data_IF_300820854573
#
_entry.id   IF_300820854573
#
_cell.length_a   1.000
_cell.length_b   1.000
_cell.length_c   1.000
_cell.angle_alpha   90.00
_cell.angle_beta   90.00
_cell.angle_gamma   90.00
#
_symmetry.space_group_name_H-M   'P 1'
#
loop_
_entity.id
_entity.type
_entity.pdbx_description
1 polymer ?
#
# COMPACT_ATOMS: atom_id res chain seq x y z
N UNK A 1 -2.88 24.16 38.20
CA UNK A 1 -2.55 22.41 38.85
C UNK A 1 -2.12 21.26 37.20
N UNK A 2 -1.35 21.12 37.63
CA UNK A 2 -0.72 19.96 36.71
C UNK A 2 -1.44 19.10 36.16
N UNK A 3 -1.36 18.52 34.52
CA UNK A 3 -2.80 17.80 34.11
C UNK A 3 -2.74 16.29 34.33
N UNK A 4 -3.23 15.48 35.12
CA UNK A 4 -3.26 14.19 34.66
C UNK A 4 -3.74 13.64 33.71
N UNK A 5 -3.56 12.32 33.45
CA UNK A 5 -4.10 12.09 32.09
C UNK A 5 -4.46 10.30 32.22
N UNK A 6 -5.70 10.20 31.76
CA UNK A 6 -6.68 9.02 31.89
C UNK A 6 -6.10 7.66 30.80
N UNK A 7 -4.93 6.67 31.34
CA UNK A 7 -3.82 5.73 30.66
C UNK A 7 -4.66 5.29 29.16
N UNK A 8 -5.73 4.75 29.08
CA UNK A 8 -6.61 4.24 28.00
C UNK A 8 -7.13 4.96 27.07
N UNK A 9 -7.00 6.12 27.17
CA UNK A 9 -7.06 7.42 26.26
C UNK A 9 -6.38 7.60 25.85
N UNK A 10 -4.96 7.99 26.90
CA UNK A 10 -3.37 7.89 26.16
C UNK A 10 -3.26 6.89 25.40
N UNK A 11 -3.04 5.59 25.63
CA UNK A 11 -3.23 4.53 24.56
C UNK A 11 -4.18 4.54 23.22
N UNK A 12 -5.21 4.93 23.42
CA UNK A 12 -6.28 5.05 22.33
C UNK A 12 -5.92 6.35 20.92
N UNK A 13 -5.15 7.60 22.12
CA UNK A 13 -4.70 8.62 21.02
C UNK A 13 -3.35 7.96 20.04
N UNK A 14 -2.59 7.48 20.92
CA UNK A 14 -1.28 6.86 20.50
C UNK A 14 -1.72 5.71 19.27
N UNK A 15 -2.49 4.73 19.54
CA UNK A 15 -3.24 3.58 18.56
C UNK A 15 -3.90 4.89 17.38
N UNK A 16 -4.36 5.54 17.26
CA UNK A 16 -4.89 6.23 16.14
C UNK A 16 -4.02 7.16 15.68
N UNK A 17 -3.42 7.47 15.97
CA UNK A 17 -2.27 8.37 15.35
C UNK A 17 -1.36 6.88 14.93
N UNK A 18 -0.95 6.14 15.14
CA UNK A 18 -0.26 5.04 14.78
C UNK A 18 -1.06 4.36 13.69
N UNK A 19 -2.46 4.07 13.50
CA UNK A 19 -3.44 3.65 12.58
C UNK A 19 -3.11 4.52 11.27
N UNK A 20 -3.85 5.73 11.55
CA UNK A 20 -3.59 6.89 10.26
C UNK A 20 -2.56 7.38 9.65
N UNK A 21 -1.52 7.36 10.74
CA UNK A 21 -0.13 7.12 9.84
C UNK A 21 0.33 6.42 9.11
N UNK A 22 0.39 4.63 9.70
CA UNK A 22 0.11 3.77 9.28
C UNK A 22 -0.31 3.65 7.72
N UNK A 23 -1.77 4.06 7.35
CA UNK A 23 -2.25 4.22 6.23
C UNK A 23 -1.72 5.22 5.19
N UNK A 24 -1.80 6.33 6.07
CA UNK A 24 -1.03 7.80 4.78
C UNK A 24 0.48 7.47 4.48
N UNK A 25 0.89 6.95 5.02
CA UNK A 25 2.21 6.78 5.04
C UNK A 25 2.52 5.80 3.53
N UNK A 26 1.69 4.72 3.46
CA UNK A 26 1.20 3.46 2.69
C UNK A 26 0.76 4.13 1.26
N UNK A 27 -0.10 5.11 1.34
CA UNK A 27 -0.52 6.10 0.01
C UNK A 27 0.05 6.91 -0.41
N UNK A 28 1.47 7.77 0.53
CA UNK A 28 2.18 8.71 0.17
C UNK A 28 3.30 8.02 -0.82
N UNK A 29 3.42 6.87 0.06
CA UNK A 29 4.55 6.21 -1.16
C UNK A 29 4.43 5.70 -2.82
N UNK A 30 2.87 5.40 -2.63
CA UNK A 30 2.49 4.76 -3.98
C UNK A 30 2.09 6.23 -4.89
N UNK A 31 2.00 7.53 -4.57
CA UNK A 31 1.61 8.61 -5.28
C UNK A 31 2.67 8.54 -6.49
N UNK A 32 4.11 8.37 -6.64
CA UNK A 32 5.24 8.59 -7.09
C UNK A 32 5.26 7.70 -8.53
N UNK A 33 4.27 6.58 -8.33
CA UNK A 33 4.56 5.61 -9.32
C UNK A 33 3.14 5.33 -10.21
N UNK A 34 1.84 6.37 -9.44
CA UNK A 34 1.01 6.63 -10.06
C UNK A 34 0.24 7.24 -10.93
N UNK A 35 -0.48 6.84 -12.33
CA UNK A 35 -0.65 7.98 -12.88
C UNK A 35 -1.78 9.07 -12.89
N UNK A 36 -1.45 9.94 -13.69
CA UNK A 36 -2.07 11.02 -13.36
C UNK A 36 -3.80 11.07 -12.19
N UNK A 37 -4.53 10.32 -12.16
CA UNK A 37 -6.11 10.38 -11.93
C UNK A 37 -5.77 9.71 -10.47
N UNK A 38 -5.08 8.60 -10.44
CA UNK A 38 -4.91 7.47 -9.25
C UNK A 38 -3.98 8.96 -8.39
N UNK A 39 -3.11 9.02 -8.53
CA UNK A 39 -2.01 9.87 -8.85
C UNK A 39 -2.40 11.68 -7.59
N UNK A 40 -3.67 11.71 -7.83
CA UNK A 40 -4.58 12.74 -7.08
C UNK A 40 -5.40 12.15 -5.90
N UNK A 41 -5.81 10.82 -6.21
CA UNK A 41 -6.48 9.56 -5.39
C UNK A 41 -5.65 9.34 -4.02
N UNK A 42 -4.60 9.00 -4.39
CA UNK A 42 -3.92 8.73 -3.35
C UNK A 42 -3.15 10.18 -2.42
N UNK A 43 -3.00 11.09 -3.15
CA UNK A 43 -2.04 12.16 -2.66
C UNK A 43 -3.41 12.40 -1.33
N UNK A 44 -4.72 13.57 -1.95
CA UNK A 44 -5.74 13.22 -1.14
C UNK A 44 -6.10 12.29 -0.25
N UNK A 45 -5.84 10.89 -0.33
CA UNK A 45 -5.92 9.87 0.39
C UNK A 45 -4.98 10.32 1.97
N UNK A 46 -3.63 10.29 1.41
CA UNK A 46 -2.57 10.46 2.21
C UNK A 46 -2.60 11.79 2.88
N UNK A 47 -3.13 12.60 2.62
CA UNK A 47 -2.89 13.83 3.37
C UNK A 47 -4.47 14.02 4.61
N UNK A 48 -5.64 13.47 3.75
CA UNK A 48 -6.66 13.35 4.79
C UNK A 48 -6.24 12.31 5.51
N UNK A 49 -5.87 10.88 5.87
CA UNK A 49 -5.60 9.92 6.62
C UNK A 49 -4.89 10.53 7.90
N UNK A 50 -3.15 11.51 7.06
CA UNK A 50 -2.54 11.85 8.48
C UNK A 50 -3.03 12.80 8.76
N UNK A 51 -4.20 14.10 8.58
CA UNK A 51 -4.17 15.21 8.68
C UNK A 51 -5.24 14.21 10.18
N UNK A 52 -6.27 12.85 9.78
CA UNK A 52 -7.14 12.66 10.65
C UNK A 52 -6.09 11.58 11.61
N UNK A 53 -5.03 11.58 11.48
CA UNK A 53 -4.15 10.61 12.39
C UNK A 53 -3.60 11.82 13.49
N UNK A 54 -3.06 12.93 12.97
CA UNK A 54 -2.55 14.04 13.72
C UNK A 54 -4.16 14.71 14.97
N UNK A 55 -5.41 14.80 13.79
CA UNK A 55 -6.11 15.56 14.47
C UNK A 55 -6.67 14.86 15.76
N UNK A 56 -7.43 13.78 15.30
CA UNK A 56 -7.89 12.25 15.93
C UNK A 56 -7.00 11.93 17.68
N UNK A 57 -5.29 12.47 17.20
CA UNK A 57 -4.73 11.64 18.25
C UNK A 57 -4.71 13.12 19.25
N UNK A 58 -4.68 14.43 18.85
CA UNK A 58 -4.96 15.46 18.95
C UNK A 58 -6.13 15.49 19.94
N UNK A 59 -7.19 15.59 19.63
CA UNK A 59 -8.74 15.74 20.40
C UNK A 59 -8.98 14.54 21.71
N UNK A 60 -8.46 13.38 21.46
CA UNK A 60 -8.36 12.22 22.17
C UNK A 60 -7.54 12.15 22.98
N UNK A 61 -6.01 13.01 22.78
CA UNK A 61 -5.10 13.27 23.88
C UNK A 61 -6.00 14.37 24.97
N UNK A 62 -6.36 15.24 24.15
CA UNK A 62 -7.03 16.25 25.43
C UNK A 62 -8.21 15.73 25.96
N UNK A 63 -8.92 14.71 25.64
CA UNK A 63 -9.96 13.78 26.37
C UNK A 63 -9.38 13.09 27.39
N UNK A 64 -8.07 12.89 27.16
CA UNK A 64 -7.67 12.05 28.14
C UNK A 64 -7.11 13.08 28.99
N UNK A 65 -6.99 14.44 29.48
CA UNK A 65 -6.69 14.70 30.36
C UNK A 65 -7.83 15.03 31.41
N UNK A 66 -7.33 14.89 32.47
CA UNK A 66 -8.27 14.63 33.58
C UNK A 66 -8.58 16.78 34.01
N UNK A 67 -9.69 17.29 33.20
CA UNK A 67 -9.96 18.36 33.67
C UNK A 67 -11.02 18.65 34.99
N UNK A 68 -10.93 19.46 35.90
CA UNK A 68 -11.90 19.02 36.89
C UNK A 68 -13.28 19.74 37.09
N UNK A 69 -13.56 19.66 35.59
CA UNK A 69 -14.67 20.30 35.10
C UNK A 69 -15.12 19.95 33.89
N UNK A 70 -16.27 19.80 33.25
CA UNK A 70 -17.01 18.89 32.26
C UNK A 70 -16.58 20.28 30.80
N UNK A 71 -16.04 19.74 30.20
CA UNK A 71 -15.52 20.59 28.80
C UNK A 71 -16.51 20.44 27.79
N UNK A 72 -17.30 21.16 27.05
CA UNK A 72 -17.15 20.97 25.57
C UNK A 72 -16.18 21.80 24.95
N UNK A 73 -16.84 21.11 23.44
CA UNK A 73 -16.07 21.44 22.38
C UNK A 73 -16.63 22.12 21.19
N UNK A 74 -15.65 23.76 20.74
CA UNK A 74 -16.61 24.51 20.20
C UNK A 74 -16.59 23.57 18.57
N UNK A 75 -17.34 23.19 17.75
CA UNK A 75 -17.56 22.85 16.05
C UNK A 75 -16.53 23.28 15.52
N UNK A 76 -17.16 24.97 15.09
CA UNK A 76 -16.27 25.66 14.45
C UNK A 76 -14.37 25.57 14.37
N UNK A 77 -13.83 25.94 15.61
CA UNK A 77 -12.33 25.61 15.96
C UNK A 77 -11.87 24.11 15.41
N UNK A 78 -12.66 23.19 15.89
CA UNK A 78 -12.68 21.64 15.99
C UNK A 78 -12.43 21.44 14.29
N UNK A 79 -13.48 21.92 13.37
CA UNK A 79 -13.45 21.48 12.15
C UNK A 79 -12.13 22.68 11.30
N UNK A 80 -11.97 23.74 11.64
CA UNK A 80 -10.97 24.92 11.09
C UNK A 80 -9.63 23.93 11.44
N UNK A 81 -9.53 23.50 12.80
CA UNK A 81 -8.20 22.72 12.84
C UNK A 81 -8.11 21.57 11.92
N UNK A 82 -8.89 20.78 12.04
CA UNK A 82 -8.84 20.01 10.56
C UNK A 82 -8.40 20.73 9.01
N UNK A 83 -9.11 21.47 8.36
CA UNK A 83 -8.97 21.77 7.71
C UNK A 83 -7.78 22.19 6.97
N UNK A 84 -7.22 22.89 7.53
CA UNK A 84 -6.29 23.57 8.05
C UNK A 84 -4.87 22.68 8.15
N UNK A 85 -4.83 21.63 8.99
CA UNK A 85 -4.26 20.41 8.96
C UNK A 85 -4.18 19.61 7.79
N UNK A 86 -5.23 19.10 6.57
CA UNK A 86 -5.49 18.45 5.62
C UNK A 86 -4.70 19.23 4.65
N UNK A 87 -5.16 20.57 4.41
CA UNK A 87 -4.55 21.54 3.81
C UNK A 87 -2.62 21.54 3.55
N UNK A 88 -2.23 21.66 4.84
CA UNK A 88 -0.66 22.04 4.80
C UNK A 88 0.13 20.78 4.97
N UNK A 89 -0.81 19.55 5.72
CA UNK A 89 -0.09 18.51 5.22
C UNK A 89 -0.04 18.14 3.95
N UNK A 90 -1.13 18.07 3.24
CA UNK A 90 -1.38 17.91 1.94
C UNK A 90 -0.04 18.75 0.88
N UNK A 91 0.27 19.79 1.27
CA UNK A 91 0.89 20.65 0.78
C UNK A 91 2.21 19.71 0.52
N UNK A 92 2.71 19.77 1.90
CA UNK A 92 3.90 19.06 2.33
C UNK A 92 4.21 17.68 1.62
N UNK A 93 3.50 16.68 1.44
CA UNK A 93 2.73 15.06 1.41
C UNK A 93 3.62 15.63 -0.24
N UNK A 94 2.43 16.63 -1.15
CA UNK A 94 2.81 16.62 -2.61
C UNK A 94 4.03 17.54 -2.91
N UNK A 95 4.43 18.38 -2.35
CA UNK A 95 5.91 18.89 -2.27
C UNK A 95 6.97 17.82 -2.48
N UNK A 96 6.80 16.48 -1.32
CA UNK A 96 7.89 15.71 -1.43
C UNK A 96 7.83 15.07 -2.01
N UNK A 97 6.34 14.07 -3.06
CA UNK A 97 6.31 13.45 -3.74
C UNK A 97 6.51 14.11 -5.04
N UNK A 98 6.37 15.16 -5.33
CA UNK A 98 6.52 15.77 -6.90
C UNK A 98 8.48 15.89 -7.72
N UNK A 99 9.20 15.29 -6.95
CA UNK A 99 10.88 15.36 -7.31
C UNK A 99 11.49 14.97 -6.36
N UNK A 100 13.11 14.66 -6.95
CA UNK A 100 13.81 14.12 -5.94
C UNK A 100 14.48 15.15 -4.80
N UNK A 101 14.14 14.33 -3.46
CA UNK A 101 14.38 15.06 -2.08
C UNK A 101 15.69 15.22 -1.85
N UNK A 102 16.19 17.24 -2.07
CA UNK A 102 17.48 17.35 -1.89
C UNK A 102 17.19 17.53 -0.58
N UNK A 103 18.51 17.98 -0.01
CA UNK A 103 17.93 18.70 2.01
C UNK A 103 17.35 19.75 2.17
N UNK A 104 17.35 20.86 0.79
CA UNK A 104 16.89 22.03 1.18
C UNK A 104 15.09 21.65 0.46
N UNK A 105 14.90 21.31 0.09
CA UNK A 105 13.37 20.60 -0.32
C UNK A 105 12.66 19.80 1.36
N UNK A 106 13.48 18.72 1.49
CA UNK A 106 13.43 18.18 2.84
C UNK A 106 13.00 18.99 4.02
N UNK A 107 14.27 19.93 4.47
CA UNK A 107 13.91 21.29 4.83
C UNK A 107 12.50 22.08 5.05
N UNK A 108 12.50 22.28 3.57
CA UNK A 108 11.16 23.07 3.36
C UNK A 108 9.79 22.54 3.52
N UNK A 109 10.11 20.80 3.25
CA UNK A 109 8.71 20.17 3.51
C UNK A 109 8.19 19.84 4.97
N UNK A 110 9.35 19.79 5.52
CA UNK A 110 9.68 19.54 7.11
C UNK A 110 9.04 20.82 7.80
N UNK A 111 9.56 22.19 7.15
CA UNK A 111 9.01 23.20 7.85
C UNK A 111 7.21 23.80 7.80
N UNK A 112 7.21 23.05 6.51
CA UNK A 112 5.50 23.19 6.23
C UNK A 112 4.34 22.22 7.11
N UNK A 113 5.43 20.99 6.91
CA UNK A 113 4.53 19.51 7.96
C UNK A 113 4.40 20.20 9.10
N UNK A 114 5.51 20.46 9.76
CA UNK A 114 5.60 20.71 11.03
C UNK A 114 4.83 22.05 12.06
N UNK A 115 4.54 23.39 10.81
CA UNK A 115 4.02 24.23 10.76
C UNK A 115 2.43 24.01 10.83
N UNK A 116 2.28 22.78 9.85
CA UNK A 116 0.94 22.29 10.25
C UNK A 116 0.71 21.58 11.10
N UNK A 117 1.14 20.97 11.30
CA UNK A 117 0.91 20.06 12.65
C UNK A 117 1.07 21.28 14.30
N UNK A 118 1.79 21.75 14.48
CA UNK A 118 1.43 23.15 15.78
C UNK A 118 0.20 23.61 15.47
N UNK A 119 0.13 24.35 13.85
CA UNK A 119 -1.14 25.46 14.27
C UNK A 119 -2.50 24.40 14.04
N UNK A 120 -2.46 23.18 13.56
CA UNK A 120 -3.46 22.63 13.96
C UNK A 120 -3.64 22.16 15.64
N UNK A 121 -2.62 21.85 16.07
CA UNK A 121 -2.73 21.73 17.46
C UNK A 121 -2.97 22.90 18.48
N UNK A 122 -2.26 24.19 18.40
CA UNK A 122 -3.24 25.23 18.99
C UNK A 122 -3.96 25.59 18.76
N UNK A 123 -4.38 25.61 17.02
CA UNK A 123 -5.81 26.00 16.39
C UNK A 123 -7.22 25.01 17.89
N UNK A 124 -6.18 23.68 17.68
CA UNK A 124 -7.28 22.56 18.70
C UNK A 124 -7.91 22.93 20.00
N UNK A 125 -6.80 23.77 20.52
CA UNK A 125 -6.74 24.03 22.16
C UNK A 125 -7.80 25.37 21.96
N UNK A 126 -7.69 25.86 20.87
CA UNK A 126 -9.11 26.98 21.16
C UNK A 126 -10.51 26.75 20.82
N UNK A 127 -10.81 25.10 20.91
CA UNK A 127 -12.10 24.19 20.86
C UNK A 127 -12.36 24.62 22.26
N UNK A 128 -11.70 24.15 22.96
CA UNK A 128 -12.20 24.26 24.37
C UNK A 128 -12.93 25.38 24.81
N UNK A 129 -14.08 25.37 25.41
CA UNK A 129 -14.83 26.80 25.49
C UNK A 129 -14.13 27.90 26.48
N UNK A 130 -14.23 28.95 25.91
CA UNK A 130 -13.49 30.10 26.99
C UNK A 130 -13.99 29.95 28.80
N UNK A 131 -14.41 28.72 29.24
CA UNK A 131 -14.66 28.60 30.65
C UNK A 131 -13.48 28.14 31.45
N UNK A 132 -12.24 27.99 30.75
CA UNK A 132 -10.99 28.12 31.00
C UNK A 132 -9.90 29.22 30.27
N UNK A 133 -9.08 30.05 31.09
CA UNK A 133 -8.51 30.49 31.09
C UNK A 133 -7.34 29.52 30.44
N UNK A 134 -6.63 28.90 29.41
CA UNK A 134 -5.30 28.78 28.96
C UNK A 134 -4.24 29.57 29.19
N UNK A 135 -3.01 29.07 29.78
CA UNK A 135 -2.06 30.09 29.94
C UNK A 135 -0.81 28.84 28.77
N UNK A 136 0.04 29.02 28.00
CA UNK A 136 1.19 28.30 27.59
C UNK A 136 2.62 28.86 28.52
N UNK A 137 3.34 27.88 28.78
CA UNK A 137 4.59 28.12 29.11
C UNK A 137 5.34 28.43 27.73
N UNK A 138 6.32 29.16 27.39
CA UNK A 138 6.74 29.78 25.90
C UNK A 138 7.82 28.49 25.82
N UNK A 139 8.84 28.14 27.20
CA UNK A 139 9.42 27.00 26.72
C UNK A 139 8.93 25.82 26.68
N UNK A 140 7.94 25.71 26.80
CA UNK A 140 7.04 24.15 26.21
C UNK A 140 6.44 24.26 24.73
N UNK A 141 6.17 25.74 24.66
CA UNK A 141 5.94 25.45 23.12
C UNK A 141 6.54 25.92 22.43
N UNK A 142 8.59 26.38 22.55
CA UNK A 142 8.77 25.80 21.63
C UNK A 142 9.64 24.57 21.80
N UNK A 143 9.90 24.14 22.28
CA UNK A 143 9.90 22.75 22.79
C UNK A 143 8.95 21.80 22.32
N UNK A 144 7.76 21.86 22.10
CA UNK A 144 6.66 21.26 21.23
C UNK A 144 6.89 21.83 19.58
N UNK A 145 6.95 22.78 19.02
CA UNK A 145 7.69 23.15 17.77
C UNK A 145 8.37 22.60 16.93
N UNK A 146 10.01 22.69 18.13
CA UNK A 146 11.28 21.71 18.17
C UNK A 146 10.73 20.38 17.65
N UNK A 147 10.39 19.70 18.34
CA UNK A 147 9.73 18.19 18.52
C UNK A 147 8.63 18.23 16.99
N UNK A 148 8.11 19.07 16.32
CA UNK A 148 6.92 19.21 15.10
C UNK A 148 8.21 19.07 14.05
N UNK A 149 8.89 20.16 14.36
CA UNK A 149 10.07 20.31 12.95
C UNK A 149 10.66 19.31 12.61
N UNK A 150 11.08 18.50 13.64
CA UNK A 150 12.62 17.39 13.97
C UNK A 150 11.38 16.34 13.37
N UNK A 151 10.24 16.05 13.84
CA UNK A 151 9.31 14.73 13.60
C UNK A 151 8.69 14.96 12.12
N UNK A 152 8.28 16.15 11.45
CA UNK A 152 7.92 15.94 10.00
C UNK A 152 8.62 15.69 9.54
N UNK A 153 10.62 16.53 9.26
CA UNK A 153 11.41 16.10 8.57
C UNK A 153 12.10 14.39 8.83
N UNK A 154 12.10 14.07 9.90
CA UNK A 154 12.00 12.30 9.92
C UNK A 154 11.02 11.46 8.97
N UNK A 155 9.76 11.82 9.29
CA UNK A 155 8.81 10.99 8.22
C UNK A 155 9.23 11.55 7.26
N UNK A 156 9.18 13.03 6.87
CA UNK A 156 9.54 12.45 5.22
C UNK A 156 10.36 11.86 4.97
N UNK A 157 12.25 12.03 5.23
CA UNK A 157 12.89 11.45 5.27
C UNK A 157 13.13 9.88 5.86
N UNK A 158 12.25 9.56 6.13
CA UNK A 158 11.64 8.37 6.37
C UNK A 158 11.36 7.71 5.16
N UNK A 159 10.17 8.35 4.35
CA UNK A 159 9.30 8.15 3.33
C UNK A 159 10.28 8.11 1.64
N UNK A 160 11.37 9.35 1.83
CA UNK A 160 11.51 9.42 0.85
C UNK A 160 12.97 10.05 0.15
N UNK A 161 13.84 9.29 1.56
CA UNK A 161 15.30 9.77 1.57
C UNK A 161 16.00 8.67 1.03
N UNK A 162 17.45 9.16 0.45
CA UNK A 162 18.24 8.37 -0.06
C UNK A 162 18.46 7.01 1.20
N UNK A 163 19.05 5.61 0.55
CA UNK A 163 19.03 4.53 1.40
C UNK A 163 18.27 3.47 1.75
N UNK A 164 18.32 2.67 2.65
CA UNK A 164 17.37 1.33 2.57
C UNK A 164 16.21 2.14 3.53
N UNK A 165 14.86 1.73 2.94
CA UNK A 165 14.03 2.37 3.54
C UNK A 165 13.32 1.07 5.09
N UNK A 166 13.43 1.86 6.19
CA UNK A 166 12.71 1.03 6.75
C UNK A 166 11.54 0.41 7.03
N UNK A 167 11.04 -1.02 7.52
CA UNK A 167 9.71 -0.97 7.13
C UNK A 167 8.59 -0.22 7.49
N UNK A 168 7.52 -0.14 6.97
CA UNK A 168 6.50 1.17 7.00
C UNK A 168 6.08 0.77 8.40
N UNK A 169 5.82 0.28 8.92
CA UNK A 169 5.13 -0.36 10.50
C UNK A 169 6.02 1.00 11.39
N UNK A 170 7.61 0.44 11.04
CA UNK A 170 8.37 1.65 11.84
C UNK A 170 8.48 2.66 11.83
N UNK A 171 8.16 3.58 10.63
CA UNK A 171 8.15 4.82 10.31
C UNK A 171 6.96 5.25 10.86
N UNK A 172 5.64 4.67 10.34
CA UNK A 172 4.34 5.16 11.22
C UNK A 172 4.46 4.90 12.52
N UNK A 173 5.00 4.17 13.40
CA UNK A 173 5.25 4.11 14.32
C UNK A 173 5.90 5.13 15.64
N UNK A 174 6.95 5.43 14.29
CA UNK A 174 7.68 6.80 14.64
C UNK A 174 6.84 8.10 14.84
N UNK A 175 6.64 8.37 13.61
CA UNK A 175 5.75 9.46 13.62
C UNK A 175 4.51 9.77 14.69
N UNK A 176 4.05 8.24 14.88
CA UNK A 176 2.56 8.55 15.69
C UNK A 176 3.27 8.77 16.89
N UNK A 177 4.46 8.52 17.79
CA UNK A 177 4.89 8.58 18.58
C UNK A 177 5.43 10.18 19.00
N UNK A 178 6.19 10.80 17.45
CA UNK A 178 6.34 12.02 17.35
C UNK A 178 5.25 12.85 16.95
N UNK A 179 4.20 12.87 16.58
CA UNK A 179 3.07 13.61 17.01
C UNK A 179 2.79 13.93 18.41
N UNK A 180 2.25 12.55 19.20
CA UNK A 180 1.66 12.57 20.30
C UNK A 180 3.07 13.23 21.09
N UNK A 181 4.56 12.92 21.20
CA UNK A 181 5.33 13.43 22.15
C UNK A 181 5.15 15.19 21.66
N UNK A 182 4.83 15.45 20.98
CA UNK A 182 4.43 17.37 20.50
C UNK A 182 3.44 17.38 21.53
N UNK A 183 2.33 17.19 21.50
CA UNK A 183 1.25 17.27 21.66
C UNK A 183 0.93 17.33 23.24
N UNK A 184 1.93 16.18 23.86
CA UNK A 184 1.74 16.17 25.42
C UNK A 184 2.78 16.79 26.05
N UNK A 185 4.05 17.11 25.26
CA UNK A 185 4.84 18.13 25.43
C UNK A 185 4.14 19.84 25.74
N UNK A 186 3.46 20.00 24.77
CA UNK A 186 2.82 21.01 25.01
C UNK A 186 1.50 21.03 26.09
N UNK A 187 0.65 19.93 26.56
CA UNK A 187 0.22 20.23 27.59
C UNK A 187 0.69 20.11 28.60
N UNK A 188 1.63 19.58 29.03
CA UNK A 188 2.49 19.66 30.01
C UNK A 188 3.29 20.91 30.66
N UNK A 189 2.86 21.79 29.50
CA UNK A 189 3.31 23.19 29.67
C UNK A 189 1.84 24.42 30.08
N UNK A 190 0.87 23.45 29.79
CA UNK A 190 -0.40 23.83 30.31
C UNK A 190 -0.80 24.59 31.19
N UNK A 191 -1.34 25.58 31.78
CA UNK A 191 -1.90 25.63 32.99
C UNK A 191 -3.55 26.18 32.80
N UNK A 192 -4.51 25.68 33.61
CA UNK A 192 -6.04 26.15 33.43
C UNK A 192 -6.07 27.16 35.04
N UNK A 193 -6.80 28.30 34.45
CA UNK A 193 -7.31 29.37 35.61
C UNK A 193 -9.32 29.28 35.14
N UNK A 194 -10.16 28.53 36.27
CA UNK A 194 -11.59 28.47 35.96
C UNK A 194 -11.63 29.53 35.92
N UNK A 195 -12.49 30.15 34.81
CA UNK A 195 -13.35 31.60 34.95
C UNK A 195 -14.48 31.41 35.17
N UNK A 196 -15.20 31.86 36.09
CA UNK A 196 -16.95 31.65 36.71
C UNK A 196 -17.74 32.83 35.34
N UNK A 197 -17.55 32.36 34.30
CA UNK A 197 -18.76 32.85 33.52
C UNK A 197 -20.52 32.60 33.23
N UNK A 198 -20.87 33.37 34.28
CA UNK A 198 -22.49 32.97 34.63
C UNK A 198 -23.13 33.56 32.70
N UNK A 199 -22.99 32.14 32.04
CA UNK A 199 -23.57 32.91 30.57
C UNK A 199 -24.30 31.35 30.06
N UNK A 200 -25.05 31.27 30.20
CA UNK A 200 -25.55 29.91 29.35
C UNK A 200 -25.50 30.08 27.94
N UNK A 201 -24.95 28.83 26.88
CA UNK A 201 -24.09 28.73 25.78
C UNK A 201 -25.23 28.84 24.62
N UNK A 202 -24.69 30.22 23.76
CA UNK A 202 -24.97 30.79 22.56
C UNK A 202 -24.11 30.08 21.61
N UNK A 203 -23.60 29.26 21.31
CA UNK A 203 -22.74 28.70 20.28
C UNK A 203 -22.32 27.17 20.10
N UNK A 204 -22.55 26.97 19.18
CA UNK A 204 -22.83 25.14 18.84
C UNK A 204 -21.33 24.30 18.98
N UNK A 205 -21.48 23.95 20.31
CA UNK A 205 -21.02 23.28 20.68
C UNK A 205 -20.95 21.48 20.69
N UNK A 206 -19.98 20.73 20.67
CA UNK A 206 -20.00 19.08 21.34
C UNK A 206 -19.35 18.35 22.88
N UNK A 207 -20.19 17.99 23.08
CA UNK A 207 -19.80 16.93 24.98
C UNK A 207 -18.82 16.48 24.45
N UNK A 208 -17.59 16.10 25.47
CA UNK A 208 -16.47 15.46 24.59
C UNK A 208 -16.76 14.20 24.46
N UNK A 209 -18.39 13.03 25.38
CA UNK A 209 -18.43 12.00 24.85
C UNK A 209 -18.47 11.96 22.89
N UNK A 210 -19.84 12.66 22.50
CA UNK A 210 -20.09 12.78 20.99
C UNK A 210 -18.55 13.30 20.49
N UNK A 211 -17.53 14.02 20.57
CA UNK A 211 -16.41 14.38 20.09
C UNK A 211 -15.54 12.87 19.67
N UNK A 212 -15.47 12.55 21.03
CA UNK A 212 -14.97 10.87 21.09
C UNK A 212 -15.48 9.87 20.31
N UNK A 213 -16.65 9.52 20.20
CA UNK A 213 -17.43 9.06 19.20
C UNK A 213 -16.97 8.88 17.46
N UNK A 214 -17.63 10.66 17.52
CA UNK A 214 -17.23 11.15 15.93
C UNK A 214 -15.83 11.21 15.39
N UNK A 215 -14.83 11.29 16.01
CA UNK A 215 -13.14 10.95 15.87
C UNK A 215 -12.79 10.01 15.73
N UNK A 216 -13.12 9.23 16.62
CA UNK A 216 -12.83 7.42 16.59
C UNK A 216 -13.46 6.88 15.66
N UNK A 217 -15.04 7.26 14.84
CA UNK A 217 -15.98 6.57 13.54
C UNK A 217 -14.99 6.86 12.52
N UNK A 218 -14.83 8.48 12.50
CA UNK A 218 -14.60 9.01 11.16
C UNK A 218 -12.68 8.59 10.72
N UNK A 219 -12.31 8.31 11.90
CA UNK A 219 -10.63 7.97 12.10
C UNK A 219 -10.55 6.27 11.27
N UNK A 220 -11.61 5.70 12.09
CA UNK A 220 -12.04 4.61 11.77
C UNK A 220 -12.38 3.98 10.19
N UNK A 221 -13.39 4.85 9.96
CA UNK A 221 -13.92 4.26 8.56
C UNK A 221 -13.02 5.22 7.56
N UNK A 222 -12.82 6.39 7.91
CA UNK A 222 -11.62 6.40 6.41
C UNK A 222 -10.08 6.04 5.83
N UNK A 223 -9.59 5.72 7.01
CA UNK A 223 -9.05 4.71 7.44
C UNK A 223 -9.06 3.61 6.75
N UNK A 224 -10.19 2.73 7.07
CA UNK A 224 -10.57 1.12 6.73
C UNK A 224 -11.13 1.48 5.07
N UNK A 225 -11.74 2.33 4.78
CA UNK A 225 -11.91 2.94 3.40
C UNK A 225 -10.04 3.35 2.13
N UNK A 226 -9.64 3.84 2.76
CA UNK A 226 -7.90 4.40 2.38
C UNK A 226 -7.35 2.47 2.38
N UNK A 227 -7.73 1.63 2.91
CA UNK A 227 -7.06 0.66 3.20
C UNK A 227 -7.71 -0.61 2.69
N UNK A 228 -8.92 -0.37 1.85
CA UNK A 228 -9.70 -0.97 0.68
C UNK A 228 -9.11 -0.72 -0.19
N UNK A 229 -8.49 1.10 -0.46
CA UNK A 229 -8.02 1.23 -1.54
C UNK A 229 -6.66 0.66 -2.14
N UNK A 230 -5.88 -0.03 -1.18
CA UNK A 230 -4.69 -0.74 -0.66
C UNK A 230 -4.83 -2.12 -1.18
N UNK A 231 -6.46 -2.87 -0.82
CA UNK A 231 -6.08 -3.75 -1.39
C UNK A 231 -6.26 -4.14 -3.09
N UNK A 232 -5.39 -4.82 -3.69
CA UNK A 232 -5.71 -4.91 -5.14
C UNK A 232 -7.27 -5.38 -5.60
N UNK A 233 -8.04 -4.57 -6.25
CA UNK A 233 -9.29 -4.83 -6.54
C UNK A 233 -8.57 -6.41 -7.55
N UNK A 234 -9.30 -7.51 -7.23
CA UNK A 234 -9.05 -8.70 -8.04
C UNK A 234 -9.82 -8.35 -9.02
N UNK A 235 -9.19 -8.04 -10.35
CA UNK A 235 -9.79 -8.20 -11.53
C UNK A 235 -11.09 -9.45 -11.29
N UNK A 236 -11.69 -9.38 -11.16
CA UNK A 236 -12.89 -10.56 -11.18
C UNK A 236 -13.39 -9.74 -12.74
N UNK A 237 -13.55 -10.40 -13.69
CA UNK A 237 -14.23 -10.45 -15.17
C UNK A 237 -15.36 -11.20 -14.58
N UNK A 238 -16.85 -10.66 -14.11
CA UNK A 238 -17.71 -10.75 -14.31
C UNK A 238 -17.92 -10.78 -15.12
N UNK A 239 -17.83 -11.83 -16.25
CA UNK A 239 -19.00 -12.10 -17.09
C UNK A 239 -20.36 -11.57 -17.52
N UNK A 240 -20.16 -10.39 -18.12
CA UNK A 240 -21.20 -9.83 -18.77
C UNK A 240 -22.06 -10.68 -19.67
N UNK A 241 -22.48 -11.33 -19.36
CA UNK A 241 -23.30 -11.76 -20.99
C UNK A 241 -24.02 -10.76 -21.66
N UNK A 242 -23.05 -10.86 -22.64
CA UNK A 242 -23.95 -10.49 -23.76
C UNK A 242 -25.11 -11.54 -24.44
N UNK A 243 -26.27 -10.65 -24.00
CA UNK A 243 -27.71 -11.20 -24.99
C UNK A 243 -27.21 -11.03 -26.45
N UNK A 244 -27.39 -12.19 -27.52
CA UNK A 244 -27.58 -11.91 -28.59
C UNK A 244 -28.77 -12.69 -28.75
N UNK A 245 -30.25 -12.14 -29.39
CA UNK A 245 -31.37 -12.22 -29.98
C UNK A 245 -31.12 -13.43 -30.83
N UNK A 246 -31.97 -14.65 -31.14
CA UNK A 246 -32.38 -15.00 -31.87
C UNK A 246 -33.76 -15.07 -32.06
N UNK A 247 -34.64 -14.55 -32.86
CA UNK A 247 -36.14 -14.82 -33.27
C UNK A 247 -36.16 -16.24 -33.75
N UNK A 248 -37.40 -17.12 -33.48
CA UNK A 248 -38.02 -17.64 -34.28
C UNK A 248 -38.14 -19.21 -34.77
N UNK A 249 -37.88 -20.22 -34.25
CA UNK A 249 -39.46 -21.05 -34.85
C UNK A 249 -39.82 -22.23 -34.06
N UNK A 250 -41.59 -21.61 -33.81
CA UNK A 250 -42.46 -22.79 -33.48
C UNK A 250 -42.17 -24.40 -33.68
N UNK A 251 -42.46 -24.93 -32.98
CA UNK A 251 -43.83 -26.04 -32.88
C UNK A 251 -44.40 -26.70 -31.72
N UNK A 252 -45.36 -26.05 -30.51
CA UNK A 252 -46.41 -27.15 -30.31
C UNK A 252 -46.02 -28.17 -29.27
N UNK A 253 -47.01 -28.48 -28.50
CA UNK A 253 -47.82 -29.39 -27.58
C UNK A 253 -47.52 -29.43 -26.09
N UNK A 254 -47.84 -28.88 -25.21
CA UNK A 254 -48.73 -29.55 -23.66
C UNK A 254 -49.97 -30.05 -24.26
N UNK A 255 -50.61 -30.80 -23.22
CA UNK A 255 -50.20 -30.98 -21.67
C UNK A 255 -50.32 -32.32 -21.39
N UNK A 256 -49.74 -33.35 -20.49
CA UNK A 256 -51.16 -33.46 -19.28
C UNK A 256 -49.98 -33.49 -17.89
N UNK A 257 -50.99 -33.34 -16.75
CA UNK A 257 -50.94 -33.63 -15.66
C UNK A 257 -52.43 -33.75 -15.21
N UNK A 258 -52.30 -35.07 -14.47
CA UNK A 258 -53.00 -34.86 -12.72
C UNK A 258 -52.12 -36.35 -12.07
N UNK A 259 -52.13 -36.07 -10.81
CA UNK A 259 -52.36 -35.29 -9.94
C UNK A 259 -51.97 -35.95 -8.45
N UNK A 260 -52.08 -35.06 -7.22
CA UNK A 260 -52.24 -35.14 -5.86
C UNK A 260 -51.33 -36.74 -5.00
N UNK A 261 -50.63 -35.98 -4.24
CA UNK A 261 -51.03 -36.36 -2.98
C UNK A 261 -50.58 -37.78 -2.31
N UNK A 262 -50.11 -38.21 -1.36
CA UNK A 262 -49.55 -37.32 0.08
C UNK A 262 -48.97 -38.35 0.95
N UNK A 263 -48.38 -37.75 2.32
CA UNK A 263 -48.45 -38.60 3.89
C UNK A 263 -46.95 -39.42 4.21
N UNK A 264 -46.21 -38.74 4.91
CA UNK A 264 -45.93 -39.28 6.40
C UNK A 264 -45.30 -40.26 6.45
N UNK A 265 -44.24 -39.77 7.62
CA UNK A 265 -43.46 -40.20 8.74
C UNK A 265 -43.15 -41.36 8.92
N UNK A 266 -42.22 -41.62 9.71
CA UNK A 266 -41.77 -42.43 10.76
C UNK A 266 -40.49 -43.77 10.77
N UNK A 267 -38.88 -43.83 11.46
CA UNK A 267 -37.78 -44.09 11.89
C UNK A 267 -38.18 -46.12 11.49
N UNK A 268 -36.97 -46.29 11.48
CA UNK A 268 -35.86 -47.24 12.50
C UNK A 268 -35.22 -47.38 11.88
N UNK A 269 -33.94 -47.54 12.30
CA UNK A 269 -32.23 -47.87 12.50
C UNK A 269 -32.77 -49.76 12.73
N UNK A 270 -31.09 -50.59 12.72
CA UNK A 270 -29.95 -49.93 13.09
C UNK A 270 -28.80 -50.63 12.75
N UNK A 271 -27.73 -50.12 12.83
CA UNK A 271 -25.85 -51.24 12.73
C UNK A 271 -25.65 -50.66 11.47
N UNK A 272 -23.91 -50.86 11.28
CA UNK A 272 -22.92 -51.20 12.31
C UNK A 272 -21.48 -50.31 12.45
N UNK A 273 -21.13 -50.06 12.96
CA UNK A 273 -19.49 -49.65 12.73
C UNK A 273 -18.95 -48.09 11.73
N UNK A 274 -17.76 -47.85 12.67
CA UNK A 274 -17.45 -47.67 13.51
C UNK A 274 -16.07 -46.48 13.11
N UNK A 275 -15.65 -46.23 14.28
CA UNK A 275 -14.63 -45.36 13.94
C UNK A 275 -13.72 -43.67 13.64
N UNK A 276 -13.65 -42.89 14.48
CA UNK A 276 -12.88 -41.55 14.13
C UNK A 276 -11.70 -41.53 14.46
N UNK A 277 -10.75 -41.27 14.48
CA UNK A 277 -10.10 -40.00 13.83
C UNK A 277 -8.77 -39.82 13.35
N UNK A 278 -8.12 -39.13 12.35
CA UNK A 278 -6.99 -38.07 12.57
C UNK A 278 -5.95 -38.44 11.32
N UNK A 279 -5.29 -37.84 11.18
CA UNK A 279 -3.74 -38.09 10.59
C UNK A 279 -3.58 -37.41 8.61
N UNK A 280 -2.26 -36.23 8.97
CA UNK A 280 -1.57 -36.63 7.40
C UNK A 280 -1.30 -37.77 6.91
N UNK A 281 -1.04 -37.67 5.69
CA UNK A 281 -0.03 -37.60 4.49
C UNK A 281 -0.58 -37.86 3.10
N UNK A 282 0.37 -36.98 2.06
CA UNK A 282 0.96 -38.02 1.03
C UNK A 282 0.01 -38.14 -0.37
N UNK A 283 -0.07 -37.28 -1.19
CA UNK A 283 -0.24 -38.17 -2.17
C UNK A 283 1.11 -36.83 -3.53
N UNK A 284 2.17 -36.91 -3.26
CA UNK A 284 2.81 -36.54 -4.41
C UNK A 284 2.71 -37.11 -5.46
N UNK A 285 2.06 -36.89 -6.40
CA UNK A 285 2.00 -37.27 -7.79
C UNK A 285 3.20 -36.80 -9.00
N UNK A 286 4.02 -37.80 -8.87
CA UNK A 286 4.92 -37.70 -9.91
C UNK A 286 4.26 -37.65 -11.58
N UNK A 287 4.44 -36.35 -11.70
CA UNK A 287 4.12 -36.06 -13.06
C UNK A 287 5.24 -36.81 -14.21
N UNK A 288 4.81 -37.88 -15.18
CA UNK A 288 5.93 -37.68 -16.28
C UNK A 288 5.89 -36.92 -17.22
N UNK A 289 7.04 -36.89 -17.75
CA UNK A 289 7.42 -35.53 -18.74
C UNK A 289 6.90 -36.28 -20.05
N UNK A 290 5.85 -35.89 -20.89
CA UNK A 290 5.35 -35.89 -22.04
C UNK A 290 6.72 -35.59 -23.19
N UNK A 291 6.79 -36.01 -24.23
CA UNK A 291 7.16 -35.13 -25.36
C UNK A 291 7.19 -34.34 -26.08
N UNK A 292 8.18 -33.85 -27.15
CA UNK A 292 8.06 -32.70 -27.18
C UNK A 292 7.58 -32.58 -28.79
N UNK A 293 7.08 -31.57 -29.31
CA UNK A 293 7.16 -30.87 -30.39
C UNK A 293 5.21 -30.44 -30.80
N UNK A 294 5.09 -29.30 -30.30
CA UNK A 294 3.97 -28.70 -30.72
C UNK A 294 4.20 -27.38 -29.99
N UNK A 295 4.36 -26.23 -30.82
CA UNK A 295 4.51 -24.91 -30.61
C UNK A 295 4.32 -24.30 -29.24
N UNK A 296 5.21 -24.28 -28.95
CA UNK A 296 4.85 -23.72 -27.03
C UNK A 296 4.72 -22.16 -26.93
N UNK A 297 3.41 -22.24 -26.82
CA UNK A 297 3.15 -21.01 -26.27
C UNK A 297 3.31 -20.36 -24.94
N UNK A 298 3.14 -19.14 -24.19
CA UNK A 298 2.72 -18.41 -23.04
C UNK A 298 1.36 -17.76 -23.30
N UNK A 299 0.86 -17.77 -22.13
CA UNK A 299 -0.79 -17.15 -21.92
C UNK A 299 -0.44 -14.94 -22.23
N UNK A 300 0.00 -14.66 -22.75
CA UNK A 300 -0.15 -13.01 -22.58
C UNK A 300 -1.71 -12.81 -22.79
N UNK A 301 -1.73 -11.16 -21.87
CA UNK A 301 -2.63 -10.10 -22.04
C UNK A 301 -2.11 -9.07 -23.13
N UNK A 302 -2.70 -8.99 -24.32
CA UNK A 302 -2.88 -7.90 -25.28
C UNK A 302 -3.87 -6.86 -24.99
N UNK A 303 -3.86 -5.67 -25.15
CA UNK A 303 -5.43 -4.70 -25.21
C UNK A 303 -6.09 -5.38 -24.58
N UNK A 304 -6.02 -6.15 -22.82
CA UNK A 304 -7.50 -6.26 -22.66
C UNK A 304 -7.93 -8.17 -22.90
N UNK A 305 -7.28 -8.29 -24.30
CA UNK A 305 -7.47 -9.71 -24.75
C UNK A 305 -6.10 -10.63 -24.19
N UNK A 306 -6.93 -11.82 -23.58
CA UNK A 306 -5.97 -12.79 -23.83
C UNK A 306 -5.60 -13.77 -25.50
N UNK A 307 -4.50 -13.05 -25.62
CA UNK A 307 -3.67 -14.13 -26.71
C UNK A 307 -2.63 -14.89 -26.44
N UNK A 308 -2.28 -15.26 -27.56
CA UNK A 308 -0.98 -16.48 -26.80
C UNK A 308 0.45 -15.80 -27.55
N UNK A 309 1.86 -15.76 -27.12
CA UNK A 309 2.98 -15.43 -28.02
C UNK A 309 3.28 -16.60 -27.77
N UNK A 310 4.38 -16.93 -29.06
CA UNK A 310 4.88 -17.88 -29.60
C UNK A 310 6.35 -18.18 -27.98
N UNK A 311 6.77 -19.37 -27.69
CA UNK A 311 8.02 -19.01 -26.96
C UNK A 311 9.42 -18.86 -27.59
N UNK A 312 9.46 -18.92 -29.04
CA UNK A 312 10.60 -18.50 -29.57
C UNK A 312 11.12 -16.75 -29.70
N UNK A 313 9.67 -15.82 -29.50
CA UNK A 313 9.62 -14.20 -29.76
C UNK A 313 9.99 -13.90 -28.26
N UNK A 314 10.05 -14.86 -27.08
CA UNK A 314 10.91 -14.04 -26.26
C UNK A 314 12.24 -14.13 -25.82
N UNK A 315 12.25 -12.95 -26.03
CA UNK A 315 13.41 -12.81 -24.92
C UNK A 315 14.13 -12.75 -23.62
N UNK A 316 13.35 -12.08 -22.81
CA UNK A 316 13.00 -11.92 -21.23
C UNK A 316 12.05 -11.91 -20.70
N UNK A 317 11.99 -12.33 -19.35
CA UNK A 317 10.85 -12.87 -18.53
C UNK A 317 11.34 -12.10 -17.39
N UNK A 318 10.55 -11.36 -16.76
CA UNK A 318 10.53 -10.64 -15.46
C UNK A 318 9.56 -10.86 -14.05
N UNK A 319 10.24 -11.63 -13.46
CA UNK A 319 9.27 -11.74 -12.12
C UNK A 319 8.09 -10.35 -11.43
N UNK A 320 6.91 -10.32 -11.41
CA UNK A 320 6.23 -9.17 -11.13
C UNK A 320 5.25 -9.55 -9.61
N UNK A 321 5.67 -9.85 -8.63
CA UNK A 321 4.79 -10.77 -7.41
C UNK A 321 4.38 -12.06 -8.09
N UNK A 322 3.52 -12.24 -8.69
CA UNK A 322 2.31 -13.73 -8.67
C UNK A 322 2.47 -14.13 -10.08
N UNK A 323 2.60 -12.90 -11.44
CA UNK A 323 2.42 -12.85 -12.38
C UNK A 323 4.37 -12.57 -13.36
N UNK A 324 3.86 -12.71 -14.25
CA UNK A 324 5.23 -12.61 -14.96
C UNK A 324 4.86 -11.52 -15.89
N UNK A 325 5.82 -10.34 -16.38
CA UNK A 325 6.21 -9.78 -17.69
C UNK A 325 6.90 -10.17 -19.02
N UNK A 326 6.75 -10.45 -20.07
CA UNK A 326 7.41 -10.85 -21.18
C UNK A 326 8.00 -9.97 -22.53
N UNK A 327 9.41 -9.92 -22.02
CA UNK A 327 9.63 -9.17 -23.47
C UNK A 327 10.21 -9.19 -24.78
N UNK A 328 9.68 -8.98 -25.75
CA UNK A 328 9.84 -9.80 -27.44
C UNK A 328 10.99 -8.82 -27.88
N UNK A 329 11.38 -7.92 -27.43
CA UNK A 329 12.90 -7.24 -27.80
C UNK A 329 12.02 -6.20 -28.35
N UNK A 330 10.49 -5.73 -28.58
CA UNK A 330 9.54 -4.35 -28.73
C UNK A 330 8.74 -3.98 -27.91
N UNK A 331 8.29 -4.54 -27.54
CA UNK A 331 7.60 -4.53 -25.74
C UNK A 331 7.39 -5.42 -24.98
N UNK A 332 6.95 -4.85 -23.95
CA UNK A 332 6.34 -5.94 -22.73
C UNK A 332 5.02 -6.43 -22.62
N UNK A 333 4.86 -7.96 -22.60
CA UNK A 333 3.41 -8.37 -22.50
C UNK A 333 3.09 -9.21 -21.26
N UNK A 334 2.06 -9.11 -20.57
CA UNK A 334 1.68 -9.29 -19.21
C UNK A 334 1.31 -10.80 -19.63
N UNK A 335 1.69 -11.66 -18.65
CA UNK A 335 1.14 -13.11 -18.89
C UNK A 335 1.01 -13.37 -16.90
N UNK A 336 -0.55 -14.06 -16.48
CA UNK A 336 -0.81 -14.18 -15.68
C UNK A 336 0.05 -15.27 -14.62
N UNK A 337 1.20 -16.44 -15.65
CA UNK A 337 1.58 -16.61 -14.79
C UNK A 337 2.77 -16.91 -13.77
N UNK A 338 2.71 -17.26 -12.52
CA UNK A 338 4.37 -16.82 -12.07
C UNK A 338 5.48 -17.90 -12.71
N UNK A 339 6.28 -16.83 -12.48
CA UNK A 339 8.29 -17.41 -12.48
C UNK A 339 8.03 -18.45 -12.82
N UNK A 340 7.87 -19.49 -11.72
CA UNK A 340 8.07 -20.68 -11.73
C UNK A 340 7.79 -21.68 -12.57
N UNK A 341 5.84 -21.32 -12.76
CA UNK A 341 5.34 -22.21 -13.81
C UNK A 341 5.53 -21.32 -15.41
N UNK A 342 6.03 -20.66 -15.89
CA UNK A 342 6.88 -20.46 -16.58
C UNK A 342 8.13 -20.99 -16.57
N UNK A 343 9.07 -20.95 -16.36
CA UNK A 343 10.25 -21.42 -16.28
C UNK A 343 9.77 -22.98 -16.79
N UNK A 344 9.13 -24.23 -16.06
CA UNK A 344 8.59 -25.72 -16.20
C UNK A 344 8.19 -25.47 -17.62
N UNK A 345 7.57 -24.60 -18.47
CA UNK A 345 7.24 -24.87 -19.65
C UNK A 345 7.94 -24.32 -21.07
N UNK A 346 9.39 -23.43 -20.33
CA UNK A 346 10.54 -23.04 -21.17
C UNK A 346 11.07 -24.19 -21.43
N UNK A 347 12.32 -24.23 -22.64
CA UNK A 347 13.30 -25.26 -22.91
C UNK A 347 14.56 -24.59 -22.09
N UNK A 348 14.56 -25.57 -21.21
CA UNK A 348 16.24 -25.10 -20.78
C UNK A 348 17.42 -25.07 -21.05
N UNK A 349 17.49 -25.14 -22.38
CA UNK A 349 18.92 -25.76 -23.18
C UNK A 349 18.52 -23.79 -23.51
N UNK A 350 17.62 -23.27 -24.22
CA UNK A 350 17.60 -22.02 -24.76
C UNK A 350 17.34 -20.33 -23.95
N UNK A 351 16.40 -20.95 -22.24
CA UNK A 351 15.86 -20.04 -21.53
C UNK A 351 16.95 -20.34 -20.40
N UNK A 352 16.99 -19.21 -19.43
CA UNK A 352 17.94 -19.56 -18.44
C UNK A 352 17.90 -18.65 -17.75
N UNK A 353 17.69 -19.03 -16.24
CA UNK A 353 17.40 -18.53 -15.13
C UNK A 353 18.41 -17.55 -14.64
N UNK A 354 18.30 -16.17 -15.11
CA UNK A 354 19.90 -15.37 -14.14
C UNK A 354 19.71 -14.74 -13.12
N UNK A 355 18.56 -14.41 -12.66
CA UNK A 355 18.15 -14.02 -11.23
C UNK A 355 16.96 -15.00 -10.84
N UNK A 356 17.07 -14.55 -9.33
CA UNK A 356 15.82 -15.02 -8.98
C UNK A 356 14.49 -14.37 -9.52
N UNK A 357 14.15 -13.59 -10.11
CA UNK A 357 12.83 -12.69 -11.21
C UNK A 357 13.47 -12.55 -12.54
N UNK A 358 14.39 -13.37 -12.71
CA UNK A 358 15.02 -12.85 -14.25
C UNK A 358 15.29 -14.13 -15.30
N UNK A 359 14.29 -14.87 -16.20
CA UNK A 359 14.66 -15.58 -17.33
C UNK A 359 15.16 -14.83 -18.10
N UNK A 360 16.01 -15.38 -19.19
CA UNK A 360 16.45 -14.63 -20.21
C UNK A 360 17.07 -15.81 -21.67
N UNK A 361 16.29 -15.86 -22.78
CA UNK A 361 16.53 -16.12 -23.96
C UNK A 361 17.83 -16.21 -24.71
N UNK A 362 19.09 -16.72 -23.91
CA UNK A 362 20.27 -16.95 -24.27
C UNK A 362 20.92 -16.15 -26.01
N UNK A 363 19.73 -16.78 -26.92
CA UNK A 363 19.76 -16.34 -28.35
C UNK A 363 20.17 -15.28 -28.56
N UNK A 364 19.22 -13.89 -27.84
CA UNK A 364 18.96 -12.83 -27.95
C UNK A 364 20.32 -11.72 -27.17
N UNK A 365 21.23 -12.35 -26.12
CA UNK A 365 21.89 -11.63 -25.48
C UNK A 365 22.90 -10.69 -26.48
N UNK A 366 22.96 -9.77 -26.54
CA UNK A 366 23.88 -9.00 -27.74
C UNK A 366 25.59 -8.96 -26.69
N UNK A 367 25.46 -8.80 -25.35
CA UNK A 367 26.34 -8.62 -24.68
C UNK A 367 26.21 -8.52 -23.16
N UNK A 368 27.68 -8.64 -22.46
CA UNK A 368 27.30 -8.64 -21.18
C UNK A 368 28.23 -7.58 -20.51
N UNK A 369 28.08 -6.71 -19.41
CA UNK A 369 28.76 -6.27 -18.54
C UNK A 369 28.85 -6.26 -16.99
N UNK A 370 29.54 -6.16 -16.84
CA UNK A 370 30.84 -6.33 -15.15
C UNK A 370 30.32 -4.74 -14.35
N UNK A 371 29.46 -4.11 -14.16
CA UNK A 371 29.50 -2.99 -13.34
C UNK A 371 29.85 -3.52 -11.75
N UNK A 372 30.98 -3.24 -11.39
CA UNK A 372 31.35 -3.80 -9.56
C UNK A 372 31.24 -5.27 -9.47
N UNK A 373 30.10 -5.11 -8.62
CA UNK A 373 30.00 -6.94 -8.32
C UNK A 373 28.90 -7.29 -8.42
N UNK A 374 27.84 -6.41 -9.72
CA UNK A 374 27.19 -7.25 -10.57
C UNK A 374 27.32 -7.23 -11.91
N UNK A 375 26.80 -8.26 -12.39
CA UNK A 375 26.98 -8.42 -14.09
C UNK A 375 25.58 -8.35 -14.19
N UNK A 376 25.40 -8.14 -15.59
CA UNK A 376 24.27 -7.23 -16.33
C UNK A 376 24.29 -7.65 -17.75
N UNK A 377 23.25 -8.59 -18.51
CA UNK A 377 23.08 -8.42 -19.69
C UNK A 377 22.67 -7.54 -20.31
N UNK A 378 22.90 -7.91 -21.67
CA UNK A 378 22.66 -6.64 -22.94
C UNK A 378 21.58 -7.71 -23.90
N UNK A 379 20.85 -6.89 -23.91
CA UNK A 379 19.51 -7.83 -25.13
C UNK A 379 19.32 -6.92 -26.60
N UNK A 380 19.24 -7.79 -27.30
CA UNK A 380 18.76 -7.63 -28.55
C UNK A 380 17.15 -6.48 -28.31
N UNK A 381 16.67 -5.33 -28.91
CA UNK A 381 15.85 -5.19 -28.86
C UNK A 381 15.87 -3.50 -29.88
N UNK A 382 14.67 -2.68 -29.76
CA UNK A 382 14.83 -1.41 -29.99
C UNK A 382 15.30 -0.60 -28.94
N UNK A 383 15.33 -1.38 -28.31
CA UNK A 383 15.83 -0.49 -26.56
C UNK A 383 16.63 -1.69 -25.94
N UNK A 384 17.89 -1.00 -25.79
CA UNK A 384 19.11 -2.36 -25.28
C UNK A 384 18.85 -2.84 -23.97
N UNK A 385 17.42 -3.36 -22.95
CA UNK A 385 17.25 -3.82 -22.03
C UNK A 385 18.54 -4.34 -21.46
N UNK A 386 18.56 -4.38 -20.12
CA UNK A 386 19.68 -4.83 -19.11
C UNK A 386 19.27 -5.16 -18.03
N UNK A 387 19.45 -6.72 -17.70
CA UNK A 387 18.76 -7.42 -17.02
C UNK A 387 20.04 -8.09 -16.43
N UNK A 388 19.79 -8.06 -14.92
CA UNK A 388 20.83 -8.29 -14.23
C UNK A 388 20.73 -9.81 -13.55
N UNK A 389 22.48 -10.21 -13.34
CA UNK A 389 22.68 -11.90 -13.17
C UNK A 389 23.21 -11.95 -11.41
N UNK A 390 22.52 -13.01 -11.16
CA UNK A 390 22.45 -13.25 -9.78
C UNK A 390 24.45 -13.77 -9.37
N UNK A 391 25.48 -13.41 -8.30
CA UNK A 391 26.50 -13.28 -8.39
C UNK A 391 26.54 -15.07 -8.06
N UNK A 392 26.11 -16.00 -7.85
CA UNK A 392 25.83 -17.81 -7.41
C UNK A 392 25.66 -18.20 -9.18
N UNK A 393 24.88 -17.48 -10.09
CA UNK A 393 24.50 -17.93 -11.37
C UNK A 393 25.73 -17.55 -12.39
N UNK A 394 25.90 -16.43 -12.15
CA UNK A 394 27.17 -15.52 -13.33
C UNK A 394 27.84 -16.54 -13.79
N UNK A 395 28.67 -17.47 -13.09
CA UNK A 395 29.85 -18.75 -13.93
C UNK A 395 28.97 -19.38 -14.50
N UNK A 396 28.25 -20.00 -14.30
CA UNK A 396 26.85 -20.83 -15.50
C UNK A 396 26.28 -20.44 -16.55
N UNK A 397 26.08 -18.53 -16.04
CA UNK A 397 24.99 -18.41 -17.55
C UNK A 397 26.63 -18.37 -18.37
N UNK A 398 28.02 -17.51 -17.87
CA UNK A 398 29.09 -17.53 -18.82
C UNK A 398 29.24 -18.52 -19.60
N UNK A 399 29.72 -19.48 -19.06
CA UNK A 399 29.96 -20.61 -19.90
C UNK A 399 28.72 -21.18 -20.90
N UNK A 400 27.30 -21.11 -20.42
CA UNK A 400 26.17 -21.17 -21.58
C UNK A 400 26.60 -20.15 -22.96
N UNK A 401 26.67 -19.22 -22.21
CA UNK A 401 27.07 -17.94 -23.70
C UNK A 401 28.20 -18.37 -24.47
N UNK A 402 29.13 -18.82 -23.89
CA UNK A 402 30.42 -19.22 -24.57
C UNK A 402 29.95 -20.08 -25.63
N UNK A 403 29.60 -21.21 -24.67
CA UNK A 403 29.20 -22.84 -25.42
C UNK A 403 28.23 -22.50 -26.48
N UNK A 404 27.13 -21.52 -26.69
CA UNK A 404 26.00 -20.96 -27.62
C UNK A 404 27.01 -20.27 -28.76
N UNK A 405 27.98 -19.32 -28.41
CA UNK A 405 28.50 -18.73 -29.35
C UNK A 405 29.96 -19.61 -30.00
N UNK A 406 30.68 -20.54 -29.94
CA UNK A 406 31.24 -21.41 -30.30
C UNK A 406 30.74 -22.10 -31.17
N UNK A 407 29.53 -22.42 -31.26
CA UNK A 407 28.35 -23.23 -31.88
C UNK A 407 27.71 -22.35 -33.07
N UNK A 408 27.98 -20.77 -33.40
CA UNK A 408 27.47 -19.99 -34.35
C UNK A 408 28.71 -19.07 -34.96
N UNK A 409 29.40 -19.84 -35.22
CA UNK A 409 30.56 -19.04 -36.21
C UNK A 409 30.08 -18.48 -37.32
N UNK A 410 30.19 -16.77 -37.59
CA UNK A 410 30.56 -15.81 -38.26
C UNK A 410 29.37 -15.11 -37.94
N UNK A 411 30.76 -13.66 -37.47
CA UNK A 411 29.45 -12.15 -37.33
C UNK A 411 30.15 -11.44 -36.11
N UNK A 412 31.00 -10.55 -36.49
CA UNK A 412 32.24 -9.71 -35.71
C UNK A 412 31.49 -8.71 -35.02
N UNK A 413 32.21 -8.59 -33.78
CA UNK A 413 32.23 -7.74 -32.42
C UNK A 413 32.71 -6.20 -32.80
N UNK A 414 31.73 -5.35 -32.63
CA UNK A 414 32.73 -4.16 -31.87
C UNK A 414 33.06 -4.47 -30.75
N UNK A 415 34.30 -4.49 -29.98
CA UNK A 415 34.86 -4.01 -28.81
C UNK A 415 34.19 -3.95 -27.35
N UNK A 416 34.45 -4.59 -26.72
CA UNK A 416 33.97 -4.75 -24.93
C UNK A 416 34.31 -3.35 -24.93
N UNK A 417 33.85 -2.17 -24.47
CA UNK A 417 34.47 -0.78 -23.54
C UNK A 417 34.11 -1.33 -22.27
N UNK A 418 35.45 -1.15 -21.58
CA UNK A 418 36.16 -1.58 -20.16
C UNK A 418 35.31 -0.47 -19.47
#
# INVERSE_FOLDING_TARGET
>A
MSVTHEPWLVALSLLMAFQGSFVGLNLAIQVRQAAAPRRRLLLAGAALTLALAIWSMHFVGMLAAQLPMAVDFLILPTLLSFLVCVLVVGIAVFAASNASLTPLRLGLAAFVMGSGICTMHYLGMYALHESLHMRHDPLYILASFLIAFNAAGLAIWLLFGLGRRPPIVVSAAVLALAIAAMHYTAMAGLTFEPVQTAGGFLAPALSAGMLAIIVSCVAFLVSGLFLLALVPAQANQDVKSVDVPSEEREEQSEPDSPTEAESRTVRTGPERSGKQPAGLQAAAGAVRPSPLSAKRTLPIEKDGQKTQIGVPEIYSIHADAHYTRLYDGNREFFCPLSISEVEQQLDPKTFNRVHRSHIVNLKHVVGFKRTGERGVLVLAGQDAQMVPVSRSRWSRVKARLVALKEGTSTGEFPAAAQ
#
